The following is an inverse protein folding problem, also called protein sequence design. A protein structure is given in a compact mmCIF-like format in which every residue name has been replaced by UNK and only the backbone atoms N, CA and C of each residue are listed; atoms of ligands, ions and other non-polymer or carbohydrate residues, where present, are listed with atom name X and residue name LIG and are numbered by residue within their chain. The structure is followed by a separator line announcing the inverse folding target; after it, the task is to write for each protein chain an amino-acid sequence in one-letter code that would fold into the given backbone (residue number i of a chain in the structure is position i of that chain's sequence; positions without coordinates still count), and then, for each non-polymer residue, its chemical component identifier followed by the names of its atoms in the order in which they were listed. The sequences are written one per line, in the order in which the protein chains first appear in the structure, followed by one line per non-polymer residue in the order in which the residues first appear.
data_IF_387612025637
#
_entry.id   IF_387612025637
#
_cell.length_a   1.000
_cell.length_b   1.000
_cell.length_c   1.000
_cell.angle_alpha   90.00
_cell.angle_beta   90.00
_cell.angle_gamma   90.00
#
_symmetry.space_group_name_H-M   'P 1'
#
loop_
_entity.id
_entity.type
_entity.pdbx_description
1 polymer ?
#
# COMPACT_ATOMS: atom_id res chain seq x y z
N UNK A 1 27.55 -7.28 15.12
CA UNK A 1 27.66 -8.43 15.82
C UNK A 1 26.08 -8.26 16.77
N UNK A 2 25.19 -9.71 15.98
CA UNK A 2 23.94 -10.04 16.35
C UNK A 2 23.97 -11.25 17.29
N UNK A 3 23.45 -10.53 18.40
CA UNK A 3 22.96 -11.66 19.63
C UNK A 3 22.00 -12.39 19.73
N UNK A 4 21.92 -13.75 20.22
CA UNK A 4 20.39 -14.52 20.10
C UNK A 4 20.11 -13.86 21.53
N UNK A 5 18.84 -14.38 21.58
CA UNK A 5 18.61 -14.63 23.06
C UNK A 5 19.35 -15.77 24.27
N UNK A 6 20.10 -16.51 23.79
CA UNK A 6 20.71 -16.44 24.89
C UNK A 6 21.86 -15.93 25.42
N UNK A 7 22.16 -14.88 24.53
CA UNK A 7 23.45 -13.59 24.87
C UNK A 7 24.58 -14.18 24.08
N UNK A 8 23.89 -15.37 23.67
CA UNK A 8 25.81 -15.62 21.99
C UNK A 8 25.55 -15.27 21.10
N UNK A 9 26.51 -15.28 20.09
CA UNK A 9 26.94 -14.67 19.35
C UNK A 9 25.77 -15.71 18.06
N UNK A 10 25.08 -15.33 17.39
CA UNK A 10 24.17 -15.83 16.65
C UNK A 10 25.02 -15.98 14.81
N UNK A 11 24.61 -17.23 14.51
CA UNK A 11 25.36 -17.80 13.33
C UNK A 11 24.45 -17.56 11.64
N UNK A 12 25.57 -16.75 10.67
CA UNK A 12 24.56 -16.75 9.54
C UNK A 12 24.93 -18.22 8.89
N UNK A 13 23.46 -18.67 8.78
CA UNK A 13 22.83 -20.01 7.73
C UNK A 13 22.53 -18.98 6.19
N UNK A 14 22.63 -20.19 5.39
CA UNK A 14 21.91 -19.83 3.93
C UNK A 14 20.54 -20.57 4.16
N UNK A 15 19.44 -20.12 3.20
CA UNK A 15 18.43 -20.68 3.62
C UNK A 15 18.74 -21.80 2.28
N UNK A 16 17.92 -22.54 1.93
CA UNK A 16 17.96 -23.56 0.72
C UNK A 16 16.91 -24.27 0.45
N UNK A 17 15.60 -23.24 1.27
CA UNK A 17 14.30 -23.77 0.53
C UNK A 17 14.10 -22.84 -0.89
N UNK A 18 12.56 -23.49 -1.09
CA UNK A 18 12.40 -22.92 -2.83
C UNK A 18 11.33 -21.93 -2.77
N UNK A 19 11.19 -21.49 -1.36
CA UNK A 19 10.16 -19.85 -1.10
C UNK A 19 11.54 -18.62 -1.08
N UNK A 20 12.58 -19.65 -0.56
CA UNK A 20 13.55 -18.11 -0.47
C UNK A 20 15.16 -18.86 -0.62
N UNK A 21 15.48 -19.03 -1.37
CA UNK A 21 16.60 -19.96 -1.71
C UNK A 21 17.88 -18.30 -2.09
N UNK A 22 18.93 -19.72 -0.93
CA UNK A 22 20.20 -18.22 -1.39
C UNK A 22 20.22 -17.70 -0.15
N UNK A 23 19.18 -17.25 0.34
CA UNK A 23 19.04 -15.61 1.48
C UNK A 23 19.39 -16.45 2.88
N UNK A 24 20.54 -15.59 3.39
CA UNK A 24 21.06 -15.59 4.62
C UNK A 24 19.93 -14.95 5.71
N UNK A 25 20.56 -15.75 6.73
CA UNK A 25 19.64 -15.56 7.75
C UNK A 25 20.79 -15.44 9.00
N UNK A 26 20.33 -15.14 10.29
CA UNK A 26 21.05 -15.39 11.64
C UNK A 26 20.12 -16.36 12.43
N UNK A 27 20.84 -17.26 13.12
CA UNK A 27 20.02 -17.80 14.00
C UNK A 27 20.66 -18.48 15.89
N UNK A 28 20.53 -18.90 16.34
CA UNK A 28 20.66 -19.67 17.32
C UNK A 28 22.43 -20.55 17.29
N UNK A 29 23.25 -20.60 18.00
CA UNK A 29 24.00 -21.70 17.57
C UNK A 29 23.77 -23.07 18.10
N UNK A 30 23.23 -22.72 19.35
CA UNK A 30 22.87 -24.20 19.93
C UNK A 30 21.91 -25.24 19.02
N UNK A 31 21.75 -26.04 19.21
CA UNK A 31 20.62 -26.86 18.38
C UNK A 31 19.45 -27.28 19.10
N UNK A 32 19.79 -27.50 20.45
CA UNK A 32 18.56 -26.72 21.63
C UNK A 32 18.63 -25.43 22.10
N UNK A 33 19.03 -24.74 21.34
CA UNK A 33 18.79 -23.03 21.93
C UNK A 33 17.57 -22.24 21.50
N UNK A 34 17.15 -21.19 21.74
CA UNK A 34 16.36 -20.32 21.58
C UNK A 34 16.26 -20.21 19.89
N UNK A 35 14.68 -20.34 19.67
CA UNK A 35 14.57 -19.91 18.65
C UNK A 35 14.84 -18.88 17.75
N UNK A 36 15.52 -18.17 18.05
CA UNK A 36 16.24 -16.71 17.56
C UNK A 36 16.28 -17.16 16.05
N UNK A 37 15.94 -16.00 15.29
CA UNK A 37 15.61 -15.81 13.64
C UNK A 37 15.95 -14.27 13.34
N UNK A 38 16.56 -14.12 12.77
CA UNK A 38 16.76 -12.71 11.50
C UNK A 38 17.21 -12.61 10.80
N UNK A 39 16.59 -11.97 9.44
CA UNK A 39 17.23 -12.35 8.37
C UNK A 39 18.81 -11.03 7.86
N UNK A 40 19.44 -11.52 7.31
CA UNK A 40 20.67 -10.68 7.38
C UNK A 40 20.65 -9.95 5.97
N UNK A 41 20.63 -8.97 6.39
CA UNK A 41 20.28 -7.82 5.23
C UNK A 41 21.78 -6.95 5.33
N UNK A 42 22.23 -7.60 3.89
CA UNK A 42 23.55 -6.17 3.80
C UNK A 42 23.22 -5.21 3.63
N UNK A 43 24.29 -4.47 3.65
CA UNK A 43 24.37 -2.75 3.77
C UNK A 43 24.01 -2.29 2.14
N UNK A 44 22.95 -1.80 2.00
CA UNK A 44 22.63 -1.21 0.61
C UNK A 44 23.26 -0.37 -0.16
N UNK A 45 24.06 -0.90 -0.98
CA UNK A 45 25.16 0.31 -1.69
C UNK A 45 24.71 1.84 -2.00
N UNK A 46 25.50 2.77 -1.69
CA UNK A 46 25.81 3.94 -1.69
C UNK A 46 24.44 4.47 -2.66
N UNK A 47 24.55 4.34 -4.38
CA UNK A 47 23.59 4.26 -4.82
C UNK A 47 22.05 4.44 -4.64
N UNK A 48 22.01 3.05 -4.12
CA UNK A 48 20.64 2.90 -3.95
C UNK A 48 20.10 2.98 -2.70
N UNK A 49 20.59 3.85 -1.50
CA UNK A 49 20.38 4.58 -0.28
C UNK A 49 19.73 6.01 -0.33
N UNK A 50 20.54 6.59 -1.77
CA UNK A 50 20.17 7.73 -2.46
C UNK A 50 19.10 7.53 -3.36
N UNK A 51 18.84 7.00 -3.81
CA UNK A 51 17.86 6.99 -5.40
C UNK A 51 16.99 6.25 -4.84
N UNK A 52 16.61 5.36 -4.12
CA UNK A 52 15.21 4.34 -3.29
C UNK A 52 14.60 5.58 -2.93
N UNK A 53 15.06 5.95 -1.93
CA UNK A 53 13.95 6.70 -0.99
C UNK A 53 13.74 8.12 -1.94
N UNK A 54 14.51 8.40 -2.73
CA UNK A 54 13.35 9.64 -3.92
C UNK A 54 12.65 9.24 -4.36
N UNK A 55 12.65 7.85 -4.88
CA UNK A 55 11.49 7.39 -5.96
C UNK A 55 10.11 6.83 -5.27
N UNK A 56 10.74 6.03 -3.52
CA UNK A 56 9.70 6.05 -3.08
C UNK A 56 8.46 7.75 -2.80
N UNK A 57 9.58 8.57 -2.33
CA UNK A 57 8.71 9.99 -2.30
C UNK A 57 8.14 10.57 -3.04
N UNK A 58 9.02 9.97 -4.75
CA UNK A 58 7.61 10.70 -5.60
C UNK A 58 6.49 9.85 -6.03
N UNK A 59 6.91 8.43 -6.08
CA UNK A 59 5.77 7.49 -6.03
C UNK A 59 4.70 7.96 -5.03
N UNK A 60 4.83 8.12 -3.60
CA UNK A 60 3.61 7.96 -3.01
C UNK A 60 3.34 9.71 -3.14
N UNK A 61 3.65 10.48 -3.26
CA UNK A 61 3.24 12.39 -3.70
C UNK A 61 2.50 11.85 -4.98
N UNK A 62 2.78 11.18 -5.98
CA UNK A 62 1.84 11.10 -7.42
C UNK A 62 0.74 9.77 -6.65
N UNK A 63 0.86 8.81 -6.23
CA UNK A 63 -0.63 7.93 -5.82
C UNK A 63 -1.43 9.20 -4.80
N UNK A 64 -0.99 9.76 -3.81
CA UNK A 64 -1.57 10.89 -3.49
C UNK A 64 -2.37 11.98 -4.19
N UNK A 65 -1.88 11.58 -5.21
CA UNK A 65 -2.40 13.32 -6.37
C UNK A 65 -3.54 12.80 -6.92
N UNK A 66 -3.19 11.31 -7.66
CA UNK A 66 -4.58 10.48 -8.15
C UNK A 66 -5.30 9.96 -6.81
N UNK A 67 -5.43 9.91 -5.64
CA UNK A 67 -6.15 9.78 -5.13
C UNK A 67 -7.20 10.90 -4.77
N UNK A 68 -6.53 12.25 -4.71
CA UNK A 68 -7.06 13.29 -4.42
C UNK A 68 -7.93 13.94 -5.83
N UNK A 69 -7.43 13.71 -7.21
CA UNK A 69 -8.00 13.98 -8.02
C UNK A 69 -9.33 12.90 -8.54
N UNK A 70 -8.98 11.62 -7.89
CA UNK A 70 -10.15 10.89 -8.25
C UNK A 70 -11.10 10.97 -6.97
N UNK A 71 -11.11 11.23 -6.01
CA UNK A 71 -12.20 12.29 -4.77
C UNK A 71 -12.97 13.24 -5.75
N UNK A 72 -12.29 14.34 -6.50
CA UNK A 72 -12.43 15.26 -6.80
C UNK A 72 -13.58 15.07 -8.28
N UNK A 73 -12.66 14.24 -8.43
CA UNK A 73 -13.93 13.71 -9.99
C UNK A 73 -15.26 13.07 -9.56
N UNK A 74 -15.34 12.24 -8.48
CA UNK A 74 -16.23 11.23 -7.88
C UNK A 74 -17.21 12.66 -7.47
N UNK A 75 -16.59 13.25 -6.67
CA UNK A 75 -17.91 14.32 -5.71
C UNK A 75 -18.26 15.55 -7.02
N UNK A 76 -17.62 15.76 -8.28
CA UNK A 76 -18.18 16.58 -9.07
C UNK A 76 -19.41 15.97 -10.01
N UNK A 77 -19.21 14.53 -10.26
CA UNK A 77 -19.79 13.49 -10.54
C UNK A 77 -20.69 13.20 -9.93
N UNK A 78 -21.18 12.92 -8.78
CA UNK A 78 -21.95 12.99 -7.77
C UNK A 78 -22.99 14.41 -7.95
N UNK A 79 -22.80 15.66 -7.84
CA UNK A 79 -23.01 16.55 -7.96
C UNK A 79 -23.96 16.72 -9.30
N UNK A 80 -23.48 16.38 -10.30
CA UNK A 80 -24.14 16.62 -11.51
C UNK A 80 -24.95 15.45 -11.83
N UNK A 81 -25.07 14.34 -11.30
CA UNK A 81 -25.91 13.04 -10.95
C UNK A 81 -27.42 13.68 -10.29
N UNK A 82 -26.90 14.19 -9.23
CA UNK A 82 -28.03 14.85 -8.58
C UNK A 82 -28.87 16.31 -8.99
N UNK A 83 -28.17 16.95 -9.93
CA UNK A 83 -28.62 17.91 -10.50
C UNK A 83 -29.79 17.31 -12.17
N UNK A 84 -29.31 16.63 -12.39
CA UNK A 84 -29.73 15.45 -13.62
C UNK A 84 -30.67 15.05 -13.30
N UNK A 85 -31.14 14.31 -12.04
CA UNK A 85 -32.03 13.59 -11.43
C UNK A 85 -33.04 14.47 -11.13
N UNK A 86 -32.69 15.85 -10.51
CA UNK A 86 -33.94 16.77 -9.93
C UNK A 86 -34.96 17.66 -10.93
N UNK A 87 -33.72 17.64 -12.00
CA UNK A 87 -34.40 17.89 -13.40
C UNK A 87 -35.63 17.31 -14.05
N UNK A 88 -34.84 15.46 -14.08
CA UNK A 88 -36.41 14.69 -14.75
C UNK A 88 -37.27 14.66 -13.85
N UNK A 89 -36.79 14.83 -12.12
CA UNK A 89 -38.05 15.03 -11.45
C UNK A 89 -38.74 15.82 -11.58
N UNK A 90 -38.67 17.52 -11.80
CA UNK A 90 -39.61 18.51 -11.84
C UNK A 90 -39.93 18.22 -13.02
N UNK A 91 -39.22 17.85 -14.47
CA UNK A 91 -40.47 17.57 -15.64
C UNK A 91 -40.98 16.38 -15.22
N UNK A 92 -41.02 15.71 -14.68
CA UNK A 92 -42.22 14.47 -14.11
C UNK A 92 -42.99 14.98 -13.39
N UNK A 93 -43.29 16.34 -12.17
CA UNK A 93 -44.40 16.65 -11.96
C UNK A 93 -44.71 17.78 -12.60
N UNK A 94 -43.81 18.32 -13.22
CA UNK A 94 -44.77 19.46 -13.84
C UNK A 94 -45.54 19.02 -15.33
N UNK A 95 -45.11 17.88 -16.11
CA UNK A 95 -45.83 17.02 -16.96
C UNK A 95 -46.85 16.30 -16.27
N UNK A 96 -47.06 16.06 -15.02
CA UNK A 96 -48.02 15.79 -14.27
C UNK A 96 -49.24 16.84 -14.32
N UNK A 97 -48.84 17.84 -13.72
CA UNK A 97 -50.22 18.99 -13.28
C UNK A 97 -50.27 19.18 -14.59
N UNK A 98 -50.07 19.45 -15.86
CA UNK A 98 -50.83 19.37 -17.38
C UNK A 98 -51.74 18.22 -17.71
N UNK A 99 -52.24 17.36 -17.16
CA UNK A 99 -52.66 16.67 -17.94
C UNK A 99 -54.55 16.44 -16.97
N UNK A 100 -54.18 17.13 -16.18
CA UNK A 100 -56.24 17.15 -15.08
C UNK A 100 -56.18 18.84 -15.72
N UNK A 101 -56.36 19.22 -16.77
CA UNK A 101 -57.05 20.40 -17.18
C UNK A 101 -57.30 20.20 -18.65
N UNK A 102 -57.35 19.69 -18.89
CA UNK A 102 -58.31 18.96 -20.47
C UNK A 102 -59.22 18.09 -20.35
#
# INVERSE_FOLDING_TARGET
MELCNCRREAILKTSWTNDKPGRRFYTCPLQNGCQYFNWFDPPMCERSTKIIPGLLRSKNRLEGEVTYLNTKLKRKNYIICCLVISLIFSKVIFGAAGYEGN
#
